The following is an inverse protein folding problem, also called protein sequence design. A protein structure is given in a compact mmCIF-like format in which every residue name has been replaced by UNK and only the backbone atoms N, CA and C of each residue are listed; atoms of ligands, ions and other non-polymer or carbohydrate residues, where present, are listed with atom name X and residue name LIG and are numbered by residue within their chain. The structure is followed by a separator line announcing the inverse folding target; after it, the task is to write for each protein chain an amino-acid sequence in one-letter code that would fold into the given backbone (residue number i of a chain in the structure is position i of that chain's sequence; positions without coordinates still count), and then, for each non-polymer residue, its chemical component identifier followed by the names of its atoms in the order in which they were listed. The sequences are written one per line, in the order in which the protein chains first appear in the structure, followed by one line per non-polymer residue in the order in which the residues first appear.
data_IF_788321020316
#
_entry.id   IF_788321020316
#
_cell.length_a   1.000
_cell.length_b   1.000
_cell.length_c   1.000
_cell.angle_alpha   90.00
_cell.angle_beta   90.00
_cell.angle_gamma   90.00
#
_symmetry.space_group_name_H-M   'P 1'
#
loop_
_entity.id
_entity.type
_entity.pdbx_description
1 polymer ?
#
# COMPACT_ATOMS: atom_id res chain seq x y z
N UNK A 1 36.66 1.12 8.67
CA UNK A 1 36.42 3.32 9.00
C UNK A 1 36.28 3.84 7.60
N UNK A 2 36.67 3.79 6.53
CA UNK A 2 36.82 4.73 5.27
C UNK A 2 35.53 4.63 4.43
N UNK A 3 35.31 2.79 4.37
CA UNK A 3 34.40 2.30 3.39
C UNK A 3 33.03 2.96 4.16
N UNK A 4 33.04 2.75 5.81
CA UNK A 4 31.54 2.69 6.37
C UNK A 4 31.17 4.26 6.44
N UNK A 5 32.49 5.48 6.43
CA UNK A 5 31.80 6.30 6.22
C UNK A 5 31.51 6.67 4.46
N UNK A 6 31.46 5.94 3.72
CA UNK A 6 30.83 6.02 2.45
C UNK A 6 29.69 5.91 2.39
N UNK A 7 29.63 4.35 3.30
CA UNK A 7 28.34 3.75 2.74
C UNK A 7 27.40 4.87 4.15
N UNK A 8 27.44 4.93 4.88
CA UNK A 8 26.71 5.95 5.74
C UNK A 8 26.08 6.97 5.02
N UNK A 9 27.47 7.86 3.82
CA UNK A 9 26.82 9.53 3.68
C UNK A 9 26.22 8.83 1.84
N UNK A 10 26.30 7.61 1.50
CA UNK A 10 25.60 7.21 0.25
C UNK A 10 24.05 6.91 1.51
N UNK A 11 23.70 6.08 1.88
CA UNK A 11 22.60 5.96 2.90
C UNK A 11 21.55 7.59 3.13
N UNK A 12 22.79 7.89 4.15
CA UNK A 12 21.79 9.65 4.37
C UNK A 12 21.47 10.27 2.64
N UNK A 13 22.27 10.48 1.52
CA UNK A 13 21.78 10.94 0.76
C UNK A 13 20.43 10.45 -0.47
N UNK A 14 20.85 8.61 -0.16
CA UNK A 14 19.50 8.12 -0.19
C UNK A 14 18.22 8.56 0.04
N UNK A 15 18.24 8.80 1.58
CA UNK A 15 16.93 8.73 2.35
C UNK A 15 16.62 10.33 2.35
N UNK A 16 17.86 11.08 2.12
CA UNK A 16 17.15 12.57 1.52
C UNK A 16 17.00 12.97 0.43
N UNK A 17 16.97 11.77 -0.52
CA UNK A 17 16.69 11.87 -2.05
C UNK A 17 15.34 11.34 -1.96
N UNK A 18 15.09 10.41 -1.22
CA UNK A 18 13.55 9.54 -1.67
C UNK A 18 12.72 10.13 -0.21
N UNK A 19 12.62 10.93 0.72
CA UNK A 19 12.25 11.73 1.72
C UNK A 19 10.92 12.44 1.00
N UNK A 20 11.04 12.49 -0.39
CA UNK A 20 9.26 12.85 -1.02
C UNK A 20 8.39 11.60 -0.82
N UNK A 21 8.92 10.73 -1.09
CA UNK A 21 8.13 9.18 -1.15
C UNK A 21 7.04 9.21 0.31
N UNK A 22 7.92 9.33 1.57
CA UNK A 22 7.61 9.62 2.52
C UNK A 22 6.16 10.55 3.00
N UNK A 23 6.21 11.66 2.27
CA UNK A 23 5.26 12.68 2.50
C UNK A 23 4.95 12.66 1.11
N UNK A 24 4.40 12.13 0.19
CA UNK A 24 3.53 11.74 -0.71
C UNK A 24 2.77 10.32 -0.08
N UNK A 25 3.31 9.46 0.63
CA UNK A 25 2.60 8.39 1.09
C UNK A 25 1.64 8.86 2.13
N UNK A 26 2.03 9.64 2.80
CA UNK A 26 1.55 10.29 4.16
C UNK A 26 0.19 11.03 3.61
N UNK A 27 0.20 11.63 2.74
CA UNK A 27 -0.76 12.70 2.13
C UNK A 27 -1.99 11.36 1.44
N UNK A 28 -1.67 10.27 0.84
CA UNK A 28 -2.38 9.37 -0.01
C UNK A 28 -3.28 8.89 1.38
N UNK A 29 -2.78 8.30 2.41
CA UNK A 29 -2.93 7.62 3.39
C UNK A 29 -4.41 8.79 4.10
N UNK A 30 -3.93 9.74 4.23
CA UNK A 30 -4.66 10.93 4.74
C UNK A 30 -6.07 11.04 3.06
N UNK A 31 -5.62 10.69 2.23
CA UNK A 31 -6.86 10.92 1.39
C UNK A 31 -7.43 9.97 1.11
N UNK A 32 -7.34 8.93 1.53
CA UNK A 32 -8.12 7.19 1.80
C UNK A 32 -8.21 6.97 3.15
N UNK A 33 -8.22 7.86 3.62
CA UNK A 33 -8.87 7.78 5.14
C UNK A 33 -8.39 6.50 5.96
N UNK A 34 -7.11 5.86 5.88
CA UNK A 34 -6.44 4.82 6.09
C UNK A 34 -6.70 4.52 7.97
N UNK A 35 -6.51 6.11 8.04
CA UNK A 35 -5.75 6.05 9.77
C UNK A 35 -7.81 6.01 10.56
N UNK A 36 -8.52 6.11 9.94
CA UNK A 36 -10.06 5.96 10.23
C UNK A 36 -10.37 4.43 10.30
N UNK A 37 -9.78 3.77 9.48
CA UNK A 37 -10.19 2.42 9.04
C UNK A 37 -9.38 1.43 9.88
N UNK A 38 -8.12 2.06 10.52
CA UNK A 38 -6.98 1.41 11.65
C UNK A 38 -7.89 1.43 12.88
N UNK A 39 -8.08 3.11 13.33
CA UNK A 39 -8.77 3.31 14.23
C UNK A 39 -10.49 2.59 14.69
N UNK A 40 -11.37 2.53 13.74
CA UNK A 40 -12.01 1.45 13.74
C UNK A 40 -11.91 0.52 14.05
N UNK A 41 -10.72 -0.55 12.97
CA UNK A 41 -10.16 -1.88 14.46
C UNK A 41 -9.92 -1.90 15.85
N UNK A 42 -10.11 -1.08 16.22
CA UNK A 42 -9.39 -1.02 17.58
C UNK A 42 -8.51 -1.10 18.16
N UNK A 43 -7.93 -0.74 19.24
CA UNK A 43 -6.22 -0.85 19.83
C UNK A 43 -5.74 -2.21 20.00
N UNK A 44 -4.74 -2.36 19.29
CA UNK A 44 -3.99 -4.08 19.36
C UNK A 44 -4.64 -4.61 17.85
N UNK A 45 -5.78 -4.28 17.70
CA UNK A 45 -6.03 -5.20 15.82
C UNK A 45 -5.12 -5.05 14.75
N UNK A 46 -4.47 -6.61 14.00
CA UNK A 46 -4.00 -6.61 13.20
C UNK A 46 -4.96 -6.91 12.17
N UNK A 47 -4.70 -5.93 11.12
CA UNK A 47 -5.45 -6.17 9.40
C UNK A 47 -4.27 -6.06 8.61
N UNK A 48 -4.66 -7.20 7.54
CA UNK A 48 -3.66 -7.07 6.48
C UNK A 48 -4.11 -6.25 5.63
N UNK A 49 -3.02 -6.17 4.82
CA UNK A 49 -3.49 -4.97 3.48
C UNK A 49 -4.68 -5.61 2.72
N UNK A 50 -5.23 -6.41 2.70
CA UNK A 50 -6.59 -6.73 2.19
C UNK A 50 -7.41 -6.31 2.66
N UNK A 51 -7.80 -6.89 4.19
CA UNK A 51 -8.35 -6.03 4.59
C UNK A 51 -8.48 -4.43 4.89
N UNK A 52 -7.43 -3.81 4.95
CA UNK A 52 -7.74 -2.51 5.03
C UNK A 52 -8.14 -1.92 3.18
N UNK A 53 -7.70 -2.51 2.55
CA UNK A 53 -8.36 -2.69 1.09
C UNK A 53 -9.24 -2.50 0.78
N UNK A 54 -10.33 -3.42 1.26
CA UNK A 54 -11.72 -3.73 1.11
C UNK A 54 -12.26 -3.00 1.92
N UNK A 55 -11.97 -2.00 3.07
CA UNK A 55 -12.33 -0.67 3.61
C UNK A 55 -12.53 0.42 2.89
N UNK A 56 -11.65 0.46 1.88
CA UNK A 56 -11.56 1.64 1.06
C UNK A 56 -12.64 2.21 0.78
N UNK A 57 -12.46 3.52 0.44
CA UNK A 57 -13.50 4.05 -0.38
C UNK A 57 -13.48 3.95 -1.57
N UNK A 58 -14.23 3.50 -2.22
CA UNK A 58 -13.65 2.74 -4.25
C UNK A 58 -14.10 4.08 -4.85
N UNK A 59 -12.73 4.66 -5.27
CA UNK A 59 -12.94 5.73 -6.10
C UNK A 59 -13.74 5.18 -7.75
N UNK A 60 -14.56 6.13 -7.98
CA UNK A 60 -15.70 6.32 -8.78
C UNK A 60 -15.34 5.30 -10.06
N UNK A 61 -14.41 4.75 -10.18
CA UNK A 61 -13.55 4.38 -11.33
C UNK A 61 -13.50 2.88 -11.45
N UNK A 62 -14.10 2.08 -10.08
CA UNK A 62 -13.81 0.68 -9.88
C UNK A 62 -15.40 0.57 -9.81
N UNK A 63 -16.84 1.70 -10.19
CA UNK A 63 -17.98 1.08 -9.68
C UNK A 63 -18.74 0.71 -11.21
N UNK A 64 -17.75 -0.12 -12.41
CA UNK A 64 -18.46 -0.06 -13.86
C UNK A 64 -17.15 -1.30 -14.21
N UNK A 65 -16.83 -2.36 -14.27
CA UNK A 65 -17.01 -3.71 -15.02
C UNK A 65 -17.27 -4.48 -13.91
N UNK A 66 -18.09 -5.49 -14.68
CA UNK A 66 -18.58 -6.71 -13.95
C UNK A 66 -16.97 -7.55 -14.23
N UNK A 67 -16.57 -8.00 -13.20
CA UNK A 67 -15.39 -8.82 -13.17
C UNK A 67 -15.64 -10.22 -14.19
N UNK A 68 -15.34 -9.91 -14.94
CA UNK A 68 -15.01 -11.11 -15.86
C UNK A 68 -13.36 -11.45 -16.08
N UNK A 69 -13.26 -11.99 -14.94
CA UNK A 69 -12.27 -12.48 -14.77
C UNK A 69 -12.38 -13.31 -13.60
N UNK A 70 -13.28 -14.19 -13.92
CA UNK A 70 -12.87 -15.67 -12.97
C UNK A 70 -11.86 -16.57 -14.04
N UNK A 71 -10.58 -16.67 -13.82
CA UNK A 71 -9.88 -18.13 -14.41
C UNK A 71 -10.79 -19.01 -13.40
N UNK A 72 -11.46 -19.46 -14.39
CA UNK A 72 -12.05 -20.41 -14.77
C UNK A 72 -10.78 -21.66 -15.79
N UNK A 73 -9.68 -21.80 -15.80
CA UNK A 73 -9.35 -22.68 -16.17
C UNK A 73 -10.22 -24.31 -16.21
N UNK A 74 -11.05 -24.84 -16.24
CA UNK A 74 -11.32 -26.00 -16.17
C UNK A 74 -10.83 -26.72 -17.67
N UNK A 75 -10.20 -27.55 -17.46
CA UNK A 75 -9.02 -27.96 -19.05
C UNK A 75 -10.38 -28.75 -19.00
N UNK A 76 -10.87 -29.20 -19.96
CA UNK A 76 -11.63 -30.32 -20.68
C UNK A 76 -10.58 -31.00 -21.62
N UNK A 77 -10.67 -31.86 -21.33
CA UNK A 77 -9.62 -32.91 -22.34
C UNK A 77 -10.31 -34.58 -21.82
N UNK A 78 -11.53 -34.87 -22.70
CA UNK A 78 -11.46 -36.07 -22.47
C UNK A 78 -10.72 -37.01 -23.83
#
# INVERSE_FOLDING_TARGET
MANEARDENFAYAFEVTTGSVLHMTMKAVINLGLFEIIAKAGPGAKLSASEIAAQLPATEGQKTHPRCWTGDSTGASG
#
